data_IF_933418799608
#
_entry.id   IF_933418799608
#
_cell.length_a   1.000
_cell.length_b   1.000
_cell.length_c   1.000
_cell.angle_alpha   90.00
_cell.angle_beta   90.00
_cell.angle_gamma   90.00
#
_symmetry.space_group_name_H-M   'P 1'
#
loop_
_entity.id
_entity.type
_entity.pdbx_description
1 polymer ?
#
# COMPACT_ATOMS: atom_id res chain seq x y z
N UNK A 1 -38.88 -1.80 19.86
CA UNK A 1 -38.55 -0.72 18.59
C UNK A 1 -36.93 -0.50 18.06
N UNK A 2 -36.91 -1.06 16.80
CA UNK A 2 -35.50 -1.61 16.22
C UNK A 2 -34.82 0.04 15.99
N UNK A 3 -33.77 -0.01 16.69
CA UNK A 3 -32.44 0.94 16.82
C UNK A 3 -32.22 0.82 14.93
N UNK A 4 -32.58 0.78 14.01
CA UNK A 4 -32.39 0.81 12.37
C UNK A 4 -31.94 1.80 11.98
N UNK A 5 -30.42 2.16 11.69
CA UNK A 5 -30.41 3.23 11.51
C UNK A 5 -29.89 2.98 9.95
N UNK A 6 -30.25 3.63 8.78
CA UNK A 6 -30.03 3.48 7.58
C UNK A 6 -28.97 3.85 7.23
N UNK A 7 -28.09 3.15 6.72
CA UNK A 7 -26.30 3.56 6.15
C UNK A 7 -25.45 3.23 7.10
N UNK A 8 -24.33 3.87 7.34
CA UNK A 8 -23.52 3.59 8.16
C UNK A 8 -23.22 5.08 9.05
N UNK A 9 -23.86 5.95 8.61
CA UNK A 9 -23.93 7.22 9.55
C UNK A 9 -23.93 7.38 10.79
N UNK A 10 -23.39 7.42 11.82
CA UNK A 10 -22.75 7.40 13.58
C UNK A 10 -22.18 6.12 13.57
N UNK A 11 -22.05 4.99 13.19
CA UNK A 11 -21.93 3.52 13.17
C UNK A 11 -20.13 3.75 13.59
N UNK A 12 -19.88 3.25 14.88
CA UNK A 12 -18.76 3.25 15.05
C UNK A 12 -18.08 1.63 14.69
N UNK A 13 -17.15 1.46 13.31
CA UNK A 13 -16.82 0.10 13.07
C UNK A 13 -15.46 0.01 14.10
N UNK A 14 -14.50 0.67 14.05
CA UNK A 14 -13.20 0.50 15.12
C UNK A 14 -12.25 1.66 15.49
N UNK A 15 -11.54 1.62 16.22
CA UNK A 15 -10.74 2.25 16.21
C UNK A 15 -9.02 2.05 15.55
N UNK A 16 -8.75 3.17 15.39
CA UNK A 16 -7.28 3.34 14.96
C UNK A 16 -6.23 4.30 15.13
N UNK A 17 -5.24 4.14 14.82
CA UNK A 17 -3.78 5.25 15.21
C UNK A 17 -3.58 5.34 14.03
N UNK A 18 -3.41 4.67 12.83
CA UNK A 18 -2.82 5.20 11.54
C UNK A 18 -3.55 6.34 11.35
N UNK A 19 -4.70 6.72 11.03
CA UNK A 19 -5.27 7.97 10.43
C UNK A 19 -6.28 9.05 11.57
N UNK A 20 -6.02 9.96 11.80
CA UNK A 20 -7.06 11.07 12.14
C UNK A 20 -7.09 12.27 11.55
N UNK A 21 -8.37 12.09 10.58
CA UNK A 21 -8.86 13.39 9.58
C UNK A 21 -9.37 14.45 11.11
N UNK A 22 -9.41 15.43 10.33
CA UNK A 22 -10.27 16.47 11.65
C UNK A 22 -11.64 16.48 11.25
N UNK A 23 -12.48 16.97 11.83
CA UNK A 23 -13.75 16.30 11.29
C UNK A 23 -14.34 17.36 11.33
N UNK A 24 -13.29 18.89 10.89
CA UNK A 24 -14.04 20.06 10.26
C UNK A 24 -13.14 20.07 9.16
N UNK A 25 -12.68 19.37 8.86
CA UNK A 25 -11.74 19.34 7.21
C UNK A 25 -10.23 19.76 7.52
N UNK A 26 -9.94 20.35 8.44
CA UNK A 26 -8.55 21.39 8.66
C UNK A 26 -7.28 20.73 8.54
N UNK A 27 -7.33 19.34 8.75
CA UNK A 27 -5.93 18.78 9.04
C UNK A 27 -6.51 17.07 8.82
N UNK A 28 -5.04 16.46 8.59
CA UNK A 28 -5.12 14.96 8.31
C UNK A 28 -3.74 14.49 8.68
N UNK A 29 -3.72 13.45 9.34
CA UNK A 29 -2.40 13.08 10.15
C UNK A 29 -1.94 11.53 10.04
N UNK A 30 -1.00 11.27 9.59
CA UNK A 30 -0.79 10.24 9.90
C UNK A 30 0.29 9.84 11.21
N UNK A 31 -0.19 8.95 11.47
CA UNK A 31 0.50 8.17 13.31
C UNK A 31 1.22 9.40 13.94
N UNK A 32 0.00 10.38 13.65
CA UNK A 32 0.41 11.79 14.33
C UNK A 32 1.10 12.76 13.81
N UNK A 33 1.93 12.40 12.67
CA UNK A 33 2.42 13.39 11.67
C UNK A 33 1.67 14.39 10.81
N UNK A 34 1.69 15.13 10.67
CA UNK A 34 0.85 16.12 10.13
C UNK A 34 1.04 15.79 8.28
N UNK A 35 0.18 15.87 7.38
CA UNK A 35 0.17 15.41 6.32
C UNK A 35 1.14 16.53 5.14
N UNK A 36 1.32 17.86 5.89
CA UNK A 36 1.65 18.64 5.02
C UNK A 36 3.30 18.86 5.51
N UNK A 37 3.47 18.43 6.23
CA UNK A 37 4.69 17.78 6.81
C UNK A 37 5.53 16.50 5.61
N UNK A 38 4.73 15.87 5.60
CA UNK A 38 5.09 14.58 4.57
C UNK A 38 5.16 14.79 3.27
N UNK A 39 4.11 15.49 2.40
CA UNK A 39 3.67 15.75 1.55
C UNK A 39 4.81 16.38 1.17
N UNK A 40 5.75 16.05 -0.41
CA UNK A 40 7.13 16.70 -0.77
C UNK A 40 8.37 16.78 0.34
N UNK A 41 8.22 16.19 1.36
CA UNK A 41 9.39 16.01 1.92
C UNK A 41 9.73 15.07 2.16
N UNK A 42 8.97 14.14 2.57
CA UNK A 42 9.08 12.31 2.99
C UNK A 42 9.01 11.45 1.74
N UNK A 43 9.83 10.87 1.23
CA UNK A 43 9.83 9.37 0.31
C UNK A 43 8.36 8.70 0.57
N UNK A 44 7.49 8.21 -0.20
CA UNK A 44 6.25 7.50 -0.17
C UNK A 44 6.74 5.95 0.44
N UNK A 45 7.89 5.16 0.32
CA UNK A 45 8.64 4.20 0.98
C UNK A 45 8.70 4.96 2.29
N UNK A 46 9.08 5.77 2.97
CA UNK A 46 9.05 6.03 4.07
C UNK A 46 7.64 6.27 4.90
N UNK A 47 7.01 6.95 4.21
CA UNK A 47 5.34 7.22 4.65
C UNK A 47 5.14 5.75 4.75
N UNK A 48 4.84 5.12 4.06
CA UNK A 48 4.71 3.87 4.15
C UNK A 48 5.28 3.12 5.65
N UNK A 49 6.14 3.09 6.03
CA UNK A 49 7.86 2.97 6.84
C UNK A 49 6.14 3.35 8.10
N UNK A 50 5.72 4.84 8.26
CA UNK A 50 5.47 5.23 9.24
C UNK A 50 3.75 5.12 9.68
N UNK A 51 3.28 4.22 8.62
CA UNK A 51 1.94 3.78 8.06
C UNK A 51 1.80 2.49 9.05
N UNK A 52 2.89 1.46 8.49
CA UNK A 52 2.82 0.13 9.30
C UNK A 52 3.74 -0.47 9.78
N UNK A 53 4.67 0.27 10.11
CA UNK A 53 5.63 0.30 11.34
C UNK A 53 5.81 1.05 12.63
N UNK A 54 4.83 2.22 12.53
CA UNK A 54 4.76 3.68 13.21
C UNK A 54 6.20 4.30 13.47
N UNK A 55 7.31 3.85 12.06
CA UNK A 55 8.96 4.41 11.90
C UNK A 55 9.06 4.57 10.36
N UNK A 56 9.82 5.86 10.51
CA UNK A 56 9.97 6.07 8.92
C UNK A 56 11.19 5.33 7.79
N UNK A 57 11.82 4.17 8.87
CA UNK A 57 12.68 3.35 8.83
C UNK A 57 12.19 1.78 9.13
N UNK A 58 12.60 0.72 7.95
CA UNK A 58 13.31 0.78 7.53
C UNK A 58 12.72 1.63 6.14
N UNK A 59 10.97 1.71 5.91
CA UNK A 59 10.42 2.07 4.68
C UNK A 59 10.06 0.77 4.19
N UNK A 60 9.84 1.12 2.61
CA UNK A 60 9.63 0.22 1.47
C UNK A 60 11.39 -0.42 0.85
N UNK A 61 11.41 -1.65 0.57
CA UNK A 61 12.65 -1.95 -0.43
C UNK A 61 12.24 -1.36 -2.07
N UNK A 62 13.56 -1.85 -2.30
CA UNK A 62 13.70 -1.11 -3.81
C UNK A 62 12.96 -2.38 -4.62
N UNK A 63 12.22 -2.41 -5.41
CA UNK A 63 11.48 -3.27 -6.35
C UNK A 63 12.63 -4.52 -7.03
N UNK A 64 12.36 -5.10 -6.86
CA UNK A 64 13.80 -6.15 -7.80
C UNK A 64 13.21 -6.16 -9.68
N UNK A 65 13.76 -6.62 -10.35
CA UNK A 65 13.67 -6.79 -12.16
C UNK A 65 13.12 -7.79 -12.51
N UNK A 66 11.66 -7.65 -11.83
CA UNK A 66 10.68 -8.34 -12.15
C UNK A 66 9.97 -7.67 -13.61
N UNK A 67 9.94 -8.30 -15.00
CA UNK A 67 9.21 -7.70 -15.80
C UNK A 67 7.65 -8.07 -15.50
N UNK A 68 6.65 -7.01 -16.59
CA UNK A 68 5.68 -7.17 -16.52
C UNK A 68 5.22 -8.03 -17.39
N UNK A 69 4.59 -9.58 -17.40
CA UNK A 69 4.05 -10.23 -18.32
C UNK A 69 2.71 -9.90 -19.24
N UNK A 70 2.01 -9.68 -18.72
CA UNK A 70 0.86 -8.81 -19.81
C UNK A 70 0.87 -7.49 -19.56
N UNK A 71 0.73 -6.40 -20.92
CA UNK A 71 0.50 -5.61 -21.69
C UNK A 71 -0.43 -5.12 -22.62
N UNK A 72 -1.97 -5.09 -21.97
CA UNK A 72 -3.25 -5.16 -22.62
C UNK A 72 -3.12 -3.37 -23.39
N UNK A 73 -2.40 -2.48 -22.64
CA UNK A 73 -2.51 -1.00 -22.51
C UNK A 73 -3.60 -0.43 -21.93
N UNK A 74 -4.20 -1.26 -21.03
CA UNK A 74 -4.96 -0.89 -20.13
C UNK A 74 -4.25 -1.45 -18.63
N UNK A 75 -3.82 -0.07 -17.77
CA UNK A 75 -2.91 -0.21 -16.44
C UNK A 75 -3.56 -0.88 -15.29
N UNK A 76 -4.97 -0.68 -15.37
CA UNK A 76 -5.64 -1.59 -14.22
C UNK A 76 -5.16 -3.45 -14.44
N UNK A 77 -5.97 -3.42 -15.93
CA UNK A 77 -5.74 -5.21 -15.74
C UNK A 77 -4.46 -5.54 -15.65
N UNK A 78 -3.44 -5.10 -16.32
CA UNK A 78 -1.92 -4.87 -16.46
C UNK A 78 -1.55 -5.42 -15.08
N UNK A 79 -1.60 -4.41 -14.13
CA UNK A 79 -0.63 -4.08 -13.04
C UNK A 79 -1.89 -5.60 -12.07
N UNK A 80 -2.95 -5.67 -12.09
CA UNK A 80 -4.10 -6.28 -11.46
C UNK A 80 -3.72 -7.62 -11.83
N UNK A 81 -3.50 -8.01 -13.04
CA UNK A 81 -3.41 -9.94 -13.62
C UNK A 81 -1.40 -9.79 -12.79
N UNK A 82 -0.75 -9.04 -12.85
CA UNK A 82 0.86 -9.06 -12.26
C UNK A 82 1.18 -9.20 -11.12
N UNK A 83 0.02 -8.77 -10.43
CA UNK A 83 0.11 -8.91 -8.54
C UNK A 83 -0.41 -10.19 -8.32
N UNK A 84 -1.61 -10.58 -9.35
CA UNK A 84 -2.13 -12.06 -8.79
C UNK A 84 -0.84 -13.12 -9.09
N UNK A 85 -0.40 -13.03 -9.94
CA UNK A 85 0.72 -13.74 -10.46
C UNK A 85 1.81 -13.92 -9.50
N UNK A 86 2.25 -12.56 -8.58
CA UNK A 86 3.35 -12.76 -7.66
C UNK A 86 3.22 -13.99 -6.94
N UNK A 87 2.08 -14.26 -6.06
CA UNK A 87 2.07 -15.30 -5.25
C UNK A 87 2.63 -17.05 -5.72
N UNK A 88 2.32 -17.31 -6.87
CA UNK A 88 2.89 -18.45 -7.29
C UNK A 88 4.13 -18.34 -7.81
N UNK A 89 4.89 -16.41 -8.25
CA UNK A 89 6.38 -16.59 -8.60
C UNK A 89 7.49 -16.63 -7.41
N UNK A 90 6.63 -16.22 -6.52
CA UNK A 90 7.59 -15.93 -5.25
C UNK A 90 6.91 -17.39 -4.27
N UNK A 91 6.49 -18.39 -4.27
CA UNK A 91 6.22 -18.79 -3.39
C UNK A 91 5.57 -18.65 -2.10
N UNK A 92 4.38 -17.34 -2.30
CA UNK A 92 4.06 -16.44 -1.19
C UNK A 92 2.64 -17.58 -0.60
N UNK A 93 2.85 -17.93 0.54
CA UNK A 93 2.08 -18.58 1.56
C UNK A 93 0.70 -17.69 1.85
N UNK A 94 -0.44 -17.90 2.53
CA UNK A 94 -1.71 -17.40 2.84
C UNK A 94 -1.18 -16.65 4.26
N UNK A 95 -1.66 -15.77 4.41
CA UNK A 95 -1.34 -14.88 5.47
C UNK A 95 -1.55 -15.42 7.25
N UNK A 96 -2.45 -16.44 7.18
CA UNK A 96 -2.55 -17.40 8.28
C UNK A 96 -1.97 -18.74 8.50
N UNK A 97 -0.43 -19.04 7.66
CA UNK A 97 0.61 -19.71 7.37
C UNK A 97 1.80 -19.31 7.96
N UNK A 98 1.55 -17.93 8.17
CA UNK A 98 3.26 -17.17 7.90
C UNK A 98 2.76 -16.20 9.16
N UNK A 99 4.14 -15.95 9.80
CA UNK A 99 4.17 -14.51 10.97
C UNK A 99 3.75 -13.16 10.63
N UNK A 100 3.62 -12.41 11.75
CA UNK A 100 3.30 -10.78 11.51
C UNK A 100 4.39 -10.24 10.45
N UNK A 101 5.53 -10.68 11.14
CA UNK A 101 6.96 -10.43 10.10
C UNK A 101 7.22 -10.57 8.70
N UNK A 102 6.64 -11.93 8.31
CA UNK A 102 7.36 -12.51 7.36
C UNK A 102 5.56 -11.45 6.42
N UNK A 103 4.73 -11.93 7.22
CA UNK A 103 3.65 -10.65 6.38
C UNK A 103 3.95 -9.41 5.86
N UNK A 104 4.49 -9.07 7.16
CA UNK A 104 4.91 -7.38 6.93
C UNK A 104 6.06 -7.36 5.97
N UNK A 105 6.96 -8.04 5.89
CA UNK A 105 8.19 -7.82 4.41
C UNK A 105 7.49 -8.51 3.23
N UNK A 106 6.72 -9.77 3.27
CA UNK A 106 6.00 -9.92 1.73
C UNK A 106 5.19 -9.18 1.34
N UNK A 107 4.56 -7.98 2.34
CA UNK A 107 3.43 -6.75 2.21
C UNK A 107 4.54 -5.83 1.07
N UNK A 108 5.74 -5.39 2.31
CA UNK A 108 6.37 -4.17 1.68
C UNK A 108 6.94 -4.53 0.04
N UNK A 109 7.06 -5.77 -0.07
CA UNK A 109 7.48 -6.29 -1.61
C UNK A 109 6.63 -6.26 -2.13
N UNK A 110 5.49 -6.53 -2.30
CA UNK A 110 4.06 -6.25 -2.97
C UNK A 110 3.89 -4.98 -3.85
N UNK A 111 3.83 -4.46 -2.62
CA UNK A 111 3.53 -2.85 -2.09
C UNK A 111 4.70 -2.36 -3.11
N UNK A 112 6.03 -2.37 -3.20
CA UNK A 112 6.67 -1.82 -4.21
C UNK A 112 7.13 -2.45 -5.78
N UNK A 113 6.92 -3.67 -5.71
CA UNK A 113 7.15 -4.44 -7.05
C UNK A 113 5.09 -3.88 -7.79
N UNK A 114 4.14 -3.68 -7.26
CA UNK A 114 2.85 -2.65 -7.41
C UNK A 114 3.41 -1.69 -8.20
N UNK A 115 4.36 -0.55 -7.50
CA UNK A 115 4.51 1.06 -8.19
C UNK A 115 5.43 0.76 -9.17
N UNK A 116 6.89 -0.46 -9.84
CA UNK A 116 7.10 -1.07 -10.99
C UNK A 116 6.19 -1.44 -12.03
N UNK A 117 5.31 -2.35 -11.49
CA UNK A 117 4.47 -2.90 -12.46
C UNK A 117 3.66 -1.30 -13.26
N UNK A 118 3.09 -0.68 -12.45
CA UNK A 118 2.16 0.53 -12.57
C UNK A 118 3.29 1.50 -13.71
N UNK A 119 4.60 1.73 -13.26
CA UNK A 119 5.32 2.31 -13.87
C UNK A 119 5.52 1.78 -15.86
N UNK A 120 5.90 0.27 -15.45
CA UNK A 120 6.07 -0.28 -16.48
C UNK A 120 4.96 -0.15 -17.51
N UNK A 121 3.78 -0.06 -16.71
CA UNK A 121 2.59 -0.61 -17.91
C UNK A 121 2.52 0.99 -18.87
N UNK A 122 2.17 1.94 -17.99
CA UNK A 122 2.57 3.25 -18.38
C UNK A 122 3.29 3.18 -19.14
N UNK A 123 4.56 3.58 -19.14
CA UNK A 123 5.92 3.61 -20.07
C UNK A 123 6.28 2.59 -21.04
N UNK A 124 5.77 1.48 -20.60
CA UNK A 124 6.19 0.31 -21.73
C UNK A 124 7.55 -0.52 -21.92
N UNK A 125 8.34 0.19 -20.85
CA UNK A 125 9.77 -0.61 -20.48
C UNK A 125 9.56 -0.91 -19.11
N UNK A 126 10.58 -2.12 -18.86
CA UNK A 126 10.58 -2.68 -17.66
C UNK A 126 11.33 -1.47 -16.84
N UNK A 127 10.96 -1.03 -15.04
CA UNK A 127 10.99 0.11 -14.58
C UNK A 127 11.18 -0.51 -13.31
N UNK A 128 12.48 -0.48 -12.73
CA UNK A 128 12.63 -0.22 -10.95
C UNK A 128 11.48 0.37 -10.67
N UNK A 129 11.10 0.51 -9.60
CA UNK A 129 10.79 1.30 -8.51
C UNK A 129 11.57 1.81 -7.48
N UNK A 130 11.94 2.59 -7.27
CA UNK A 130 12.70 3.15 -5.90
C UNK A 130 11.99 4.09 -5.41
N UNK A 131 11.35 3.50 -4.03
CA UNK A 131 10.23 4.25 -3.30
C UNK A 131 10.74 5.52 -2.54
#
# INVERSE_FOLDING_TARGET
MSDFKPGLEGVVAFETEIAEPDKEGGSLRYRGVDIEELAGHVSYGHVWGLLVDNSFRPGLPQSGPLPLATRTGDVRVDVQSAVAALAPAWGLRPLIDITAEEARDTLARVSVQMLSFVAQSARGADLPAVP
#
